data_IF_660447981850
#
_entry.id   IF_660447981850
#
_cell.length_a   1.000
_cell.length_b   1.000
_cell.length_c   1.000
_cell.angle_alpha   90.00
_cell.angle_beta   90.00
_cell.angle_gamma   90.00
#
_symmetry.space_group_name_H-M   'P 1'
#
loop_
_entity.id
_entity.type
_entity.pdbx_description
1 polymer ?
#
# COMPACT_ATOMS: atom_id res chain seq x y z
N UNK A 1 6.01 7.01 -22.30
CA UNK A 1 5.50 7.34 -21.30
C UNK A 1 6.44 7.57 -19.93
N UNK A 2 6.17 8.46 -18.91
CA UNK A 2 6.63 8.79 -18.17
C UNK A 2 6.25 7.41 -16.88
N UNK A 3 6.83 6.51 -16.08
CA UNK A 3 6.54 5.72 -15.67
C UNK A 3 6.02 6.17 -14.47
N UNK A 4 5.41 5.40 -13.19
CA UNK A 4 4.98 5.86 -11.99
C UNK A 4 5.64 6.06 -11.58
N UNK A 5 7.41 5.99 -11.11
CA UNK A 5 8.30 6.67 -10.27
C UNK A 5 8.34 7.87 -9.75
N UNK A 6 7.71 9.56 -11.47
CA UNK A 6 7.86 10.85 -10.68
C UNK A 6 6.07 10.79 -9.58
N UNK A 7 5.52 9.96 -10.10
CA UNK A 7 4.29 10.27 -9.06
C UNK A 7 5.03 10.26 -7.23
N UNK A 8 5.47 8.71 -7.23
CA UNK A 8 6.37 8.37 -6.03
C UNK A 8 7.24 9.46 -5.50
N UNK A 9 7.85 10.32 -6.48
CA UNK A 9 8.88 11.29 -6.12
C UNK A 9 8.14 12.41 -6.01
N UNK A 10 7.01 13.15 -6.39
CA UNK A 10 6.16 14.21 -6.36
C UNK A 10 5.53 13.91 -4.97
N UNK A 11 4.79 12.49 -4.04
CA UNK A 11 4.90 12.48 -2.93
C UNK A 11 5.90 12.50 -1.62
N UNK A 12 6.81 12.31 -2.12
CA UNK A 12 8.15 12.54 -1.58
C UNK A 12 8.53 14.04 -1.32
N UNK A 13 8.11 14.66 -2.13
CA UNK A 13 8.84 16.20 -2.77
C UNK A 13 8.86 16.99 -1.22
N UNK A 14 7.69 17.00 -0.84
CA UNK A 14 7.36 17.26 0.06
C UNK A 14 8.22 17.77 1.28
N UNK A 15 8.83 16.16 1.94
CA UNK A 15 9.20 16.30 2.57
C UNK A 15 8.33 15.54 4.07
N UNK A 16 6.98 15.46 3.95
CA UNK A 16 6.09 15.02 5.28
C UNK A 16 6.22 13.60 4.78
N UNK A 17 6.15 13.09 3.99
CA UNK A 17 6.02 11.31 3.53
C UNK A 17 7.76 10.90 3.96
N UNK A 18 7.99 9.48 4.41
CA UNK A 18 8.84 8.66 4.42
C UNK A 18 8.53 8.08 3.73
N UNK A 19 7.67 7.38 3.24
CA UNK A 19 7.55 6.08 2.78
C UNK A 19 6.16 6.61 1.49
N UNK A 20 6.28 6.33 0.19
CA UNK A 20 4.89 6.28 -0.63
C UNK A 20 4.74 5.12 -1.64
N UNK A 21 3.70 4.83 -1.85
CA UNK A 21 3.59 3.14 -3.19
C UNK A 21 2.29 3.98 -3.79
N UNK A 22 2.65 3.46 -4.96
CA UNK A 22 1.20 3.41 -5.88
C UNK A 22 1.08 1.70 -6.34
N UNK A 23 -0.50 1.14 -5.88
CA UNK A 23 -0.40 -0.38 -6.21
C UNK A 23 -1.42 -0.65 -6.89
N UNK A 24 -1.24 -1.30 -8.08
CA UNK A 24 -2.39 -1.68 -8.86
C UNK A 24 -3.15 -3.05 -7.92
N UNK A 25 -4.59 -3.22 -7.75
CA UNK A 25 -5.19 -3.83 -6.49
C UNK A 25 -6.05 -4.59 -8.02
N UNK A 26 -6.26 -4.34 -8.95
CA UNK A 26 -7.35 -4.90 -10.10
C UNK A 26 -6.55 -5.96 -10.98
N UNK A 27 -7.14 -7.28 -11.00
CA UNK A 27 -6.52 -8.19 -11.99
C UNK A 27 -5.63 -8.73 -11.39
N UNK A 28 -4.21 -8.03 -11.17
CA UNK A 28 -2.74 -8.63 -10.41
C UNK A 28 -2.38 -7.90 -9.95
N UNK A 29 -2.99 -7.33 -8.60
CA UNK A 29 -2.48 -7.13 -7.53
C UNK A 29 -1.03 -6.73 -7.59
N UNK A 30 0.16 -5.69 -7.90
CA UNK A 30 1.53 -5.06 -8.29
C UNK A 30 1.78 -3.62 -7.49
N UNK A 31 3.07 -3.70 -7.14
CA UNK A 31 3.44 -2.22 -6.99
C UNK A 31 3.88 -1.95 -8.17
N UNK A 32 3.35 -0.17 -8.74
CA UNK A 32 3.65 0.11 -9.94
C UNK A 32 4.82 1.26 -9.62
N UNK A 33 5.13 1.63 -8.62
CA UNK A 33 6.49 2.07 -8.15
C UNK A 33 6.13 2.53 -6.47
N UNK A 34 7.25 2.26 -6.04
CA UNK A 34 7.12 2.58 -4.27
C UNK A 34 8.95 3.19 -4.13
N UNK A 35 8.96 3.90 -2.75
CA UNK A 35 10.04 4.13 -2.60
C UNK A 35 10.90 3.19 -2.00
N UNK A 36 12.36 3.23 -2.99
CA UNK A 36 13.25 1.69 -2.66
C UNK A 36 13.76 2.24 -1.02
N UNK A 37 13.66 0.80 -0.88
CA UNK A 37 14.14 0.48 0.51
C UNK A 37 13.61 0.60 1.67
N UNK A 38 11.89 1.15 1.89
CA UNK A 38 11.75 1.24 2.78
C UNK A 38 10.24 -0.08 2.71
N UNK A 39 9.31 0.57 3.65
CA UNK A 39 7.65 -0.59 4.04
C UNK A 39 6.99 -1.39 2.88
N UNK A 40 6.72 0.10 2.23
CA UNK A 40 6.24 0.00 0.83
C UNK A 40 7.03 -0.48 -0.28
N UNK A 41 8.11 -0.80 -0.31
CA UNK A 41 8.63 -1.42 -1.33
C UNK A 41 8.72 -3.14 -1.08
N UNK A 42 8.94 -3.26 0.03
CA UNK A 42 8.20 -4.92 0.21
C UNK A 42 6.76 -5.23 0.06
N UNK A 43 6.13 -4.19 -0.05
CA UNK A 43 4.18 -4.57 -0.27
C UNK A 43 4.92 -5.18 -1.63
N UNK A 44 4.97 -4.91 -2.76
CA UNK A 44 5.24 -5.96 -3.70
C UNK A 44 6.29 -5.95 -4.28
N UNK A 45 6.97 -6.70 -3.85
CA UNK A 45 8.07 -7.86 -4.83
C UNK A 45 8.06 -7.26 -6.33
N UNK A 46 8.95 -6.87 -6.91
CA UNK A 46 9.73 -7.03 -8.42
C UNK A 46 10.84 -6.92 -8.23
N UNK A 47 11.47 -7.98 -7.76
CA UNK A 47 13.12 -8.12 -7.72
C UNK A 47 13.32 -9.11 -9.31
N UNK A 48 13.71 -8.10 -10.05
CA UNK A 48 14.85 -8.44 -11.55
C UNK A 48 15.63 -9.33 -11.01
N UNK A 49 16.01 -10.42 -10.75
CA UNK A 49 16.71 -11.11 -10.67
C UNK A 49 17.13 -11.86 -9.34
N UNK A 50 17.03 -13.30 -9.76
CA UNK A 50 17.72 -14.23 -9.13
C UNK A 50 17.83 -14.65 -7.47
N UNK A 51 16.71 -15.65 -7.82
CA UNK A 51 16.27 -17.06 -6.60
C UNK A 51 16.72 -16.83 -5.57
N UNK A 52 15.55 -17.25 -4.52
CA UNK A 52 15.18 -18.39 -2.93
C UNK A 52 15.23 -16.97 -2.09
N UNK A 53 14.12 -16.44 -2.30
CA UNK A 53 13.00 -16.62 -0.55
C UNK A 53 11.76 -15.30 -1.21
N UNK A 54 11.12 -16.08 -1.07
CA UNK A 54 9.85 -15.57 -1.47
C UNK A 54 9.12 -14.30 -0.83
N UNK A 55 9.18 -13.17 -0.72
CA UNK A 55 8.76 -12.26 -0.38
C UNK A 55 7.73 -11.25 -1.43
N UNK A 56 6.98 -12.14 -1.42
CA UNK A 56 5.71 -10.99 -2.02
C UNK A 56 4.80 -10.89 -1.47
N UNK A 57 4.25 -9.32 -1.89
CA UNK A 57 3.57 -9.16 -1.18
C UNK A 57 2.40 -10.29 -1.19
N UNK A 58 2.21 -10.53 0.39
CA UNK A 58 0.88 -11.40 0.33
C UNK A 58 -0.71 -11.11 -0.53
N UNK A 59 -0.95 -11.26 -1.51
CA UNK A 59 -2.09 -11.22 -2.16
C UNK A 59 -3.21 -10.66 -0.83
N UNK A 60 -2.87 -11.27 0.36
CA UNK A 60 -3.90 -11.51 1.15
C UNK A 60 -3.96 -9.88 1.50
N UNK A 61 -2.81 -9.09 1.44
CA UNK A 61 -2.74 -7.80 2.70
C UNK A 61 -3.84 -6.24 1.65
N UNK A 62 -3.54 -6.64 0.11
CA UNK A 62 -4.55 -5.79 -0.68
C UNK A 62 -5.75 -6.18 -0.74
N UNK A 63 -6.13 -7.34 -0.34
CA UNK A 63 -7.70 -7.99 -0.43
C UNK A 63 -8.09 -7.98 0.86
N UNK A 64 -7.56 -7.85 1.79
CA UNK A 64 -7.79 -6.83 3.13
C UNK A 64 -8.20 -5.82 3.04
N UNK A 65 -7.37 -4.96 2.25
CA UNK A 65 -7.44 -3.70 2.18
C UNK A 65 -8.75 -3.41 1.59
N UNK A 66 -8.73 -4.07 0.41
CA UNK A 66 -10.23 -3.93 -0.70
C UNK A 66 -11.24 -5.25 -0.01
N UNK A 67 -11.32 -5.70 1.23
CA UNK A 67 -12.14 -7.05 1.58
C UNK A 67 -13.68 -5.89 2.13
N UNK A 68 -14.84 -6.74 1.57
CA UNK A 68 -15.76 -5.95 1.82
C UNK A 68 -16.33 -6.39 3.44
N UNK A 69 -15.30 -7.15 4.08
CA UNK A 69 -15.44 -7.29 5.37
C UNK A 69 -15.01 -6.07 6.40
N UNK A 70 -15.78 -5.16 6.38
CA UNK A 70 -14.82 -4.23 7.22
C UNK A 70 -14.61 -4.25 8.49
N UNK A 71 -15.51 -4.73 9.31
CA UNK A 71 -15.78 -4.84 11.04
C UNK A 71 -14.52 -5.48 11.78
N UNK A 72 -14.06 -6.52 10.97
CA UNK A 72 -12.74 -7.29 10.77
C UNK A 72 -11.35 -6.37 11.56
N UNK A 73 -11.46 -5.51 10.12
CA UNK A 73 -10.47 -4.97 10.26
C UNK A 73 -10.22 -3.91 11.08
N UNK A 74 -11.65 -3.27 11.69
CA UNK A 74 -11.37 -2.26 12.98
C UNK A 74 -10.95 -3.20 14.04
N UNK A 75 -10.97 -4.42 14.47
CA UNK A 75 -10.65 -5.15 15.46
C UNK A 75 -9.57 -5.59 15.93
N UNK A 76 -9.19 -6.27 14.31
CA UNK A 76 -8.08 -6.77 14.40
C UNK A 76 -6.79 -6.10 13.83
N UNK A 77 -6.93 -4.82 13.47
CA UNK A 77 -6.20 -4.12 12.41
C UNK A 77 -5.80 -5.13 10.94
N UNK A 78 -4.39 -4.31 10.57
CA UNK A 78 -4.05 -5.23 9.27
C UNK A 78 -2.66 -5.13 9.30
N UNK A 79 -2.01 -5.73 7.96
CA UNK A 79 -0.59 -5.34 7.96
C UNK A 79 -0.17 -5.46 6.68
N UNK A 80 0.92 -4.06 6.84
CA UNK A 80 0.94 -3.83 5.33
C UNK A 80 2.67 -3.88 5.26
N UNK A 81 3.12 -4.31 4.21
CA UNK A 81 4.41 -4.84 4.11
C UNK A 81 5.52 -5.68 5.44
N UNK A 82 4.35 -6.10 6.20
CA UNK A 82 4.97 -7.22 7.45
C UNK A 82 4.57 -5.79 8.56
N UNK A 83 4.31 -4.49 8.63
CA UNK A 83 4.30 -3.87 9.72
C UNK A 83 3.14 -3.94 9.86
N UNK A 84 2.88 -4.30 11.38
CA UNK A 84 1.46 -4.00 12.22
C UNK A 84 0.66 -2.72 12.09
N UNK A 85 -0.30 -2.82 11.48
CA UNK A 85 -1.07 -1.34 11.39
C UNK A 85 -2.43 -1.60 12.26
N UNK A 86 -3.07 -0.47 13.26
CA UNK A 86 -4.43 0.04 13.50
C UNK A 86 -5.26 1.03 12.33
N UNK A 87 -6.21 0.30 12.34
CA UNK A 87 -7.34 1.14 11.50
C UNK A 87 -7.69 2.35 12.19
N UNK A 88 -7.89 3.52 11.93
CA UNK A 88 -8.07 4.86 12.68
C UNK A 88 -9.40 5.31 11.98
N UNK A 89 -9.46 5.18 10.69
CA UNK A 89 -10.89 5.58 10.01
C UNK A 89 -10.81 4.81 8.42
N UNK A 90 -11.66 4.54 7.73
CA UNK A 90 -12.05 3.81 7.28
C UNK A 90 -13.40 4.25 6.54
N UNK A 91 -12.97 4.53 5.38
CA UNK A 91 -14.19 5.25 4.26
C UNK A 91 -13.80 4.75 3.30
N UNK A 92 -12.76 4.30 2.81
CA UNK A 92 -12.27 3.40 1.44
C UNK A 92 -13.06 2.97 -0.20
N UNK A 93 -13.84 2.35 0.53
CA UNK A 93 -15.22 1.94 0.08
C UNK A 93 -16.87 3.18 -0.20
N UNK A 94 -16.22 3.94 0.48
CA UNK A 94 -17.54 4.83 0.23
C UNK A 94 -17.22 5.83 -0.32
N UNK A 95 -18.00 5.88 -1.53
CA UNK A 95 -18.83 6.81 -2.65
C UNK A 95 -18.00 8.11 -2.39
N UNK A 96 -17.08 8.99 -2.61
CA UNK A 96 -16.55 10.34 -2.76
C UNK A 96 -15.72 10.30 -1.74
N UNK A 97 -15.21 9.47 -0.55
CA UNK A 97 -14.12 9.61 0.12
C UNK A 97 -13.02 8.81 -0.18
N UNK A 98 -13.07 7.59 -0.66
CA UNK A 98 -12.31 6.50 -0.83
C UNK A 98 -10.53 6.97 -0.45
N UNK A 99 -10.98 6.78 0.88
CA UNK A 99 -9.67 7.31 1.80
C UNK A 99 -9.87 6.40 2.75
N UNK A 100 -8.72 5.58 3.52
CA UNK A 100 -8.42 4.87 4.59
C UNK A 100 -7.05 5.41 5.54
N UNK A 101 -7.94 5.94 6.50
CA UNK A 101 -5.91 6.73 7.34
C UNK A 101 -5.53 5.48 8.39
N UNK A 102 -4.45 4.71 8.74
CA UNK A 102 -3.82 3.87 9.78
C UNK A 102 -3.22 4.44 10.31
N UNK A 103 -2.12 3.62 11.16
CA UNK A 103 -1.50 4.14 12.20
C UNK A 103 -0.75 2.59 13.01
N UNK A 104 0.60 2.87 12.50
CA UNK A 104 1.74 1.81 12.47
C UNK A 104 1.49 1.27 13.98
N UNK A 105 1.24 0.27 14.54
CA UNK A 105 1.67 -0.51 16.24
C UNK A 105 3.71 -0.64 16.13
N UNK A 106 3.83 0.14 17.14
CA UNK A 106 5.24 -0.60 17.44
C UNK A 106 5.49 -1.60 18.57
N UNK A 107 6.26 -2.28 18.01
CA UNK A 107 6.47 -3.13 19.86
C UNK A 107 7.76 -2.14 20.07
N UNK A 108 7.80 -2.52 21.74
CA UNK A 108 9.31 -2.03 22.50
C UNK A 108 9.44 -0.17 22.89
N UNK A 109 8.16 0.58 22.84
CA UNK A 109 8.07 2.12 22.30
C UNK A 109 8.67 2.65 21.25
N UNK A 110 8.91 2.12 19.70
CA UNK A 110 9.60 2.83 18.85
C UNK A 110 8.38 3.96 18.29
N UNK A 111 8.83 4.56 17.14
CA UNK A 111 7.74 5.97 17.04
C UNK A 111 6.58 4.63 16.20
N UNK A 112 5.54 5.35 16.14
CA UNK A 112 4.54 4.76 15.10
C UNK A 112 4.26 5.65 14.04
N UNK A 113 3.69 5.39 13.26
CA UNK A 113 3.76 6.40 12.03
C UNK A 113 2.51 6.64 11.34
N UNK A 114 1.87 7.69 10.39
CA UNK A 114 0.40 7.55 10.23
C UNK A 114 0.49 7.20 8.48
N UNK A 115 -0.61 6.52 8.38
CA UNK A 115 -0.76 6.06 6.81
C UNK A 115 -2.03 6.35 6.27
N UNK A 116 -2.04 7.01 5.36
CA UNK A 116 -3.47 7.08 4.64
C UNK A 116 -3.00 6.49 3.04
N UNK A 117 -4.39 5.44 2.99
CA UNK A 117 -4.13 4.54 1.64
C UNK A 117 -5.82 5.39 1.15
N UNK A 118 -5.28 5.80 -0.05
CA UNK A 118 -6.78 5.93 -1.16
C UNK A 118 -6.64 5.44 -2.05
N UNK A 119 -7.72 4.92 -2.77
CA UNK A 119 -8.61 4.04 -3.87
C UNK A 119 -8.93 4.77 -4.93
N UNK A 120 -8.47 4.24 -6.17
CA UNK A 120 -8.38 5.35 -7.78
C UNK A 120 -9.28 4.09 -8.17
N UNK A 121 -10.13 4.26 -9.15
CA UNK A 121 -10.47 3.64 -10.45
C UNK A 121 -9.02 3.16 -11.15
N UNK A 122 -8.95 2.27 -11.26
CA UNK A 122 -7.98 1.91 -12.28
C UNK A 122 -8.56 2.75 -14.14
N UNK A 123 -8.05 4.00 -14.12
CA UNK A 123 -8.22 4.36 -15.32
C UNK A 123 -7.97 3.58 -16.73
N UNK A 124 -8.98 2.98 -17.57
CA UNK A 124 -8.80 2.46 -18.37
C UNK A 124 -7.87 2.36 -19.36
N UNK A 125 -7.06 1.36 -19.93
CA UNK A 125 -5.94 1.44 -20.65
C UNK A 125 -4.33 1.55 -20.50
N UNK A 126 -4.35 0.33 -19.54
CA UNK A 126 -2.83 -0.27 -19.67
C UNK A 126 -2.90 -2.02 -20.09
N UNK A 127 -3.09 -1.84 -21.80
CA UNK A 127 -2.67 -3.16 -22.15
C UNK A 127 -1.03 -2.92 -22.57
N UNK A 128 -0.02 -4.11 -22.00
CA UNK A 128 1.38 -4.09 -22.43
C UNK A 128 0.68 -4.70 -24.47
N UNK A 129 1.72 -4.03 -24.92
CA UNK A 129 1.62 -4.07 -26.07
C UNK A 129 2.90 -5.02 -26.37
#
# INVERSE_FOLDING_TARGET
>A
MSGWAPYVDSLMADGTCQDAAIVGYKDTPAVWAATPGKTFANITGKSEGFWILVVTFRPAEVNALVSPERGALLVNGLTLGGQKCSVIRDSLLVDGEHTMDLRTKSTAGAPTYNITATITNKSESWTPL
#
